data_IF_064722681358
#
_entry.id   IF_064722681358
#
_cell.length_a   1.000
_cell.length_b   1.000
_cell.length_c   1.000
_cell.angle_alpha   90.00
_cell.angle_beta   90.00
_cell.angle_gamma   90.00
#
_symmetry.space_group_name_H-M   'P 1'
#
loop_
_entity.id
_entity.type
_entity.pdbx_description
1 polymer ?
#
# COMPACT_ATOMS: atom_id res chain seq x y z
N UNK A 1 -7.55 3.89 -7.17
CA UNK A 1 -6.35 4.60 -7.03
C UNK A 1 -6.46 5.82 -8.23
N UNK A 2 -7.34 7.01 -8.37
CA UNK A 2 -6.50 7.55 -9.25
C UNK A 2 -6.83 9.41 -8.94
N UNK A 3 -6.20 9.74 -7.58
CA UNK A 3 -5.68 11.03 -7.07
C UNK A 3 -4.34 11.08 -7.78
N UNK A 4 -4.27 12.18 -6.95
CA UNK A 4 -2.58 13.25 -7.09
C UNK A 4 -2.04 12.47 -5.68
N UNK A 5 -0.85 13.02 -5.55
CA UNK A 5 -0.57 12.92 -4.36
C UNK A 5 -0.56 14.49 -4.08
N UNK A 6 -0.85 14.89 -2.23
CA UNK A 6 -0.90 16.43 -1.84
C UNK A 6 0.28 16.06 -0.68
N UNK A 7 1.37 16.70 -0.33
CA UNK A 7 1.91 16.71 0.80
C UNK A 7 1.82 15.09 1.35
N UNK A 8 2.22 14.52 0.44
CA UNK A 8 2.44 13.06 0.76
C UNK A 8 0.92 11.95 1.24
N UNK A 9 -0.05 12.71 0.74
CA UNK A 9 -1.19 12.27 0.99
C UNK A 9 -1.39 11.62 -0.61
N UNK A 10 -2.65 10.53 -0.81
CA UNK A 10 -3.15 10.16 -1.56
C UNK A 10 -4.51 9.67 -1.34
N UNK A 11 -5.39 10.40 -1.87
CA UNK A 11 -7.10 9.82 -1.83
C UNK A 11 -7.29 8.96 -3.16
N UNK A 12 -8.57 8.37 -3.06
CA UNK A 12 -9.19 7.89 -4.24
C UNK A 12 -9.69 9.26 -5.23
N UNK A 13 -9.67 9.09 -6.53
CA UNK A 13 -9.48 9.80 -7.24
C UNK A 13 -10.44 9.83 -8.57
N UNK A 14 -10.74 10.23 -9.26
CA UNK A 14 -11.97 10.10 -10.59
C UNK A 14 -11.25 9.95 -12.08
N UNK A 15 -9.87 10.17 -11.76
CA UNK A 15 -9.19 11.18 -13.34
C UNK A 15 -8.29 9.66 -13.62
N UNK A 16 -8.78 8.75 -14.81
CA UNK A 16 -8.01 8.19 -15.69
C UNK A 16 -6.65 8.61 -15.61
N UNK A 17 -5.97 7.65 -14.91
CA UNK A 17 -4.11 7.97 -14.89
C UNK A 17 -3.43 6.60 -15.55
N UNK A 18 -3.34 6.48 -17.21
CA UNK A 18 -2.70 5.23 -17.68
C UNK A 18 -0.96 5.82 -17.44
N UNK A 19 -0.36 4.51 -17.34
CA UNK A 19 1.01 4.38 -16.74
C UNK A 19 1.52 3.41 -18.13
N UNK A 20 2.94 3.48 -18.43
CA UNK A 20 3.75 2.50 -19.48
C UNK A 20 4.12 1.89 -18.66
N UNK A 21 4.53 0.48 -18.95
CA UNK A 21 5.40 -0.63 -17.78
C UNK A 21 6.00 -0.85 -18.63
N UNK A 22 7.27 -1.18 -18.24
CA UNK A 22 8.78 -1.72 -19.26
C UNK A 22 8.90 -2.89 -18.38
N UNK A 23 9.45 -4.10 -19.41
CA UNK A 23 9.73 -4.98 -18.59
C UNK A 23 11.39 -5.26 -19.31
N UNK A 24 12.57 -5.20 -18.90
CA UNK A 24 13.81 -5.60 -19.56
C UNK A 24 14.19 -6.95 -19.11
N UNK A 25 14.92 -7.21 -19.99
CA UNK A 25 15.81 -8.69 -20.14
C UNK A 25 17.02 -8.01 -20.04
N UNK A 26 18.10 -7.99 -19.09
CA UNK A 26 19.69 -7.62 -19.60
C UNK A 26 20.57 -7.89 -19.68
N UNK A 27 20.30 -9.35 -19.86
CA UNK A 27 20.93 -10.62 -20.51
C UNK A 27 20.97 -10.28 -22.32
N UNK A 28 19.80 -10.53 -22.20
CA UNK A 28 19.27 -9.99 -24.09
C UNK A 28 18.73 -8.50 -24.98
N UNK A 29 19.25 -7.76 -23.69
CA UNK A 29 18.79 -6.17 -24.26
C UNK A 29 17.63 -6.16 -24.98
N UNK A 30 16.68 -7.03 -24.42
CA UNK A 30 15.47 -6.83 -25.15
C UNK A 30 14.39 -6.23 -24.40
N UNK A 31 13.46 -5.11 -25.05
CA UNK A 31 12.44 -3.94 -23.87
C UNK A 31 11.11 -4.72 -24.30
N UNK A 32 10.51 -4.83 -23.47
CA UNK A 32 8.79 -5.36 -23.70
C UNK A 32 8.17 -4.07 -22.96
N UNK A 33 7.39 -3.53 -23.62
CA UNK A 33 7.14 -1.84 -23.50
C UNK A 33 4.86 -2.52 -23.43
N UNK A 34 4.63 -2.05 -22.24
CA UNK A 34 3.07 -2.24 -21.89
C UNK A 34 2.88 -1.13 -21.95
N UNK A 35 1.85 -0.49 -22.67
CA UNK A 35 1.33 0.99 -22.51
C UNK A 35 -0.04 0.95 -22.83
N UNK A 36 -0.91 2.19 -21.63
CA UNK A 36 -2.01 2.04 -21.53
C UNK A 36 -2.22 1.44 -20.74
N UNK A 37 -1.68 0.73 -19.38
CA UNK A 37 -1.73 -0.10 -18.27
C UNK A 37 -3.22 1.11 -17.24
N UNK A 38 -3.51 0.26 -16.82
CA UNK A 38 -4.26 1.10 -15.38
C UNK A 38 -4.27 -0.36 -14.33
N UNK A 39 -4.08 0.38 -13.06
CA UNK A 39 -4.26 -0.67 -11.70
C UNK A 39 -5.52 -1.21 -11.64
N UNK A 40 -5.84 -2.56 -12.18
CA UNK A 40 -6.89 -3.24 -11.60
C UNK A 40 -7.33 -3.00 -10.47
N UNK A 41 -6.57 -4.10 -9.74
CA UNK A 41 -6.58 -3.63 -8.25
C UNK A 41 -5.01 -3.93 -7.04
N UNK A 42 -5.27 -3.66 -6.08
CA UNK A 42 -4.38 -3.82 -4.88
C UNK A 42 -5.14 -4.79 -3.73
N UNK A 43 -4.23 -5.33 -3.70
CA UNK A 43 -4.57 -6.37 -2.51
C UNK A 43 -3.34 -6.18 -1.50
N UNK A 44 -3.57 -6.23 -0.48
CA UNK A 44 -2.70 -6.04 1.15
C UNK A 44 -2.63 -7.39 1.93
N UNK A 45 -2.21 -8.28 2.35
CA UNK A 45 -2.40 -8.79 3.23
C UNK A 45 -0.83 -8.14 4.31
N UNK A 46 -1.23 -8.36 5.54
CA UNK A 46 -0.17 -8.33 6.73
C UNK A 46 -1.09 -9.79 7.83
N UNK A 47 0.08 -10.48 8.17
CA UNK A 47 -0.23 -11.50 9.11
C UNK A 47 0.59 -11.50 10.34
N UNK A 48 0.73 -11.64 11.05
CA UNK A 48 1.32 -11.70 12.49
C UNK A 48 2.37 -13.01 12.02
N UNK A 49 3.58 -12.29 12.14
CA UNK A 49 5.24 -13.24 11.85
C UNK A 49 5.18 -13.27 10.30
N UNK A 50 4.57 -12.60 9.99
CA UNK A 50 4.66 -12.79 7.97
C UNK A 50 5.05 -11.40 7.67
N UNK A 51 5.78 -11.69 6.68
CA UNK A 51 6.19 -10.73 5.45
C UNK A 51 4.85 -9.79 5.11
N UNK A 52 4.69 -8.83 5.27
CA UNK A 52 3.56 -7.90 4.77
C UNK A 52 3.87 -8.14 3.09
N UNK A 53 2.73 -8.66 2.37
CA UNK A 53 2.61 -8.76 1.29
C UNK A 53 1.45 -7.86 0.15
N UNK A 54 2.03 -7.23 -0.75
CA UNK A 54 0.87 -6.10 -1.40
C UNK A 54 1.13 -6.54 -3.08
N UNK A 55 0.31 -7.10 -3.69
CA UNK A 55 0.35 -7.67 -4.91
C UNK A 55 -1.15 -6.34 -6.04
N UNK A 56 -0.76 -6.25 -7.21
CA UNK A 56 -1.12 -5.10 -8.06
C UNK A 56 -1.52 -5.66 -9.01
N UNK A 57 -2.67 -5.73 -9.69
CA UNK A 57 -3.39 -6.11 -10.95
C UNK A 57 -2.83 -4.71 -11.92
N UNK A 58 -2.40 -5.34 -13.20
CA UNK A 58 -2.11 -4.65 -14.07
C UNK A 58 -2.64 -4.46 -15.15
N UNK A 59 -3.28 -3.97 -16.27
CA UNK A 59 -4.43 -4.32 -17.45
C UNK A 59 -3.81 -3.17 -18.18
N UNK A 60 -3.03 -3.95 -19.06
CA UNK A 60 -2.52 -3.30 -20.60
C UNK A 60 -3.35 -3.00 -21.54
N UNK A 61 -2.64 -1.99 -22.25
CA UNK A 61 -4.07 -1.70 -23.86
C UNK A 61 -2.85 -2.63 -24.74
N UNK A 62 -1.81 -2.19 -24.60
CA UNK A 62 -1.44 -3.19 -25.74
C UNK A 62 0.34 -3.48 -25.64
N UNK A 63 1.27 -4.25 -25.80
CA UNK A 63 2.35 -4.52 -25.29
C UNK A 63 3.12 -4.25 -27.09
N UNK A 64 4.37 -3.68 -26.82
CA UNK A 64 5.58 -3.72 -27.88
C UNK A 64 6.85 -4.13 -27.95
N UNK A 65 7.60 -4.41 -28.72
CA UNK A 65 9.00 -4.75 -28.45
C UNK A 65 9.86 -3.40 -28.66
N UNK A 66 10.71 -3.47 -28.15
CA UNK A 66 11.77 -2.23 -28.14
C UNK A 66 13.32 -2.81 -28.14
N UNK A 67 14.34 -2.03 -28.82
CA UNK A 67 15.70 -2.55 -28.67
C UNK A 67 16.49 -1.45 -27.63
N UNK A 68 15.66 -0.23 -27.02
CA UNK A 68 16.27 0.48 -25.79
C UNK A 68 15.63 0.89 -24.94
N UNK A 69 16.54 1.55 -23.89
CA UNK A 69 15.79 2.24 -22.86
C UNK A 69 14.66 3.02 -22.91
N UNK A 70 13.62 3.44 -22.03
CA UNK A 70 12.81 4.38 -22.49
C UNK A 70 13.65 6.10 -21.89
N UNK A 71 13.12 7.22 -23.07
CA UNK A 71 14.36 8.57 -23.10
C UNK A 71 13.87 8.67 -21.71
N UNK A 72 15.14 8.95 -20.60
CA UNK A 72 14.91 9.53 -19.92
C UNK A 72 14.55 8.81 -18.36
N UNK A 73 14.74 7.73 -18.93
CA UNK A 73 14.38 6.39 -18.01
C UNK A 73 15.25 6.36 -16.90
N UNK A 74 15.58 6.41 -15.44
CA UNK A 74 16.42 5.55 -14.60
C UNK A 74 16.22 4.37 -14.03
N UNK A 75 17.22 3.61 -14.20
CA UNK A 75 16.99 2.44 -13.43
C UNK A 75 17.77 2.92 -12.18
N UNK A 76 17.53 2.58 -11.03
CA UNK A 76 18.00 2.79 -9.88
C UNK A 76 18.19 1.34 -9.78
N UNK A 77 19.11 1.00 -8.99
CA UNK A 77 19.16 -0.41 -8.29
C UNK A 77 18.39 -0.61 -7.38
N UNK A 78 17.76 -1.50 -6.74
CA UNK A 78 16.95 -1.73 -5.43
C UNK A 78 17.83 -1.34 -4.55
N UNK A 79 17.17 -1.05 -3.42
CA UNK A 79 17.51 -0.76 -2.16
C UNK A 79 17.40 -2.46 -1.58
N UNK A 80 18.66 -2.45 -0.90
CA UNK A 80 18.60 -3.58 -0.14
C UNK A 80 18.12 -3.51 0.87
N UNK A 81 16.90 -2.98 1.48
CA UNK A 81 16.08 -3.05 2.55
C UNK A 81 15.19 -4.41 2.64
N UNK A 82 15.91 -4.25 4.37
CA UNK A 82 14.61 -5.20 4.96
C UNK A 82 13.14 -5.22 4.52
N UNK A 83 12.46 -6.18 4.09
CA UNK A 83 10.67 -6.20 4.17
C UNK A 83 10.16 -5.82 5.11
N UNK A 84 8.81 -5.35 4.96
CA UNK A 84 8.38 -5.49 5.81
C UNK A 84 7.37 -6.21 6.64
N UNK A 85 8.13 -6.52 7.87
CA UNK A 85 7.67 -7.83 9.00
C UNK A 85 6.46 -7.23 9.94
N UNK A 86 5.73 -8.13 10.45
CA UNK A 86 4.81 -7.68 11.34
C UNK A 86 5.14 -8.24 13.02
N UNK A 87 6.49 -8.39 12.61
CA UNK A 87 7.02 -9.04 14.20
C UNK A 87 8.59 -8.47 14.44
N UNK A 88 9.21 -8.48 13.29
CA UNK A 88 10.67 -8.04 13.47
C UNK A 88 11.23 -6.93 14.41
N UNK A 89 11.85 -6.79 15.26
CA UNK A 89 13.47 -5.98 15.73
C UNK A 89 13.26 -4.51 14.85
N UNK A 90 12.68 -4.26 13.95
CA UNK A 90 13.05 -3.36 12.75
C UNK A 90 12.01 -2.62 12.54
N UNK A 91 10.70 -2.98 12.67
CA UNK A 91 9.51 -2.51 12.09
C UNK A 91 8.14 -2.36 12.94
N UNK A 92 8.05 -0.96 13.20
CA UNK A 92 7.01 -1.05 14.23
C UNK A 92 5.37 -1.33 13.38
N UNK A 93 4.85 -1.85 13.30
CA UNK A 93 3.65 -2.14 12.82
C UNK A 93 2.53 -1.70 13.93
N UNK A 94 1.82 -0.55 13.83
CA UNK A 94 1.09 0.09 14.56
C UNK A 94 -0.83 -0.12 13.77
N UNK A 95 -1.17 -0.81 14.03
CA UNK A 95 -2.86 -0.98 13.58
C UNK A 95 -3.84 -1.10 15.16
N UNK A 96 -4.81 -0.33 14.47
CA UNK A 96 -5.72 0.22 15.43
C UNK A 96 -6.89 0.20 14.71
N UNK A 97 -7.79 -0.22 15.20
CA UNK A 97 -9.15 0.56 15.30
C UNK A 97 -9.57 1.51 16.20
N UNK A 98 -10.66 2.42 15.19
CA UNK A 98 -10.76 3.73 15.86
C UNK A 98 -12.35 3.45 16.25
N UNK A 99 -12.88 3.60 16.61
CA UNK A 99 -14.43 4.13 16.91
C UNK A 99 -14.39 5.72 17.53
N UNK A 100 -14.94 6.37 16.93
CA UNK A 100 -15.40 7.40 17.25
C UNK A 100 -13.95 8.52 17.36
N UNK A 101 -13.11 7.93 16.56
CA UNK A 101 -11.64 8.77 16.56
C UNK A 101 -11.04 8.20 17.83
N UNK A 102 -11.58 7.26 18.50
CA UNK A 102 -10.48 6.91 19.88
C UNK A 102 -10.25 5.26 19.67
N UNK A 103 -8.61 5.06 20.01
CA UNK A 103 -8.41 3.18 19.60
C UNK A 103 -9.01 2.18 20.33
N UNK A 104 -9.32 0.86 19.99
CA UNK A 104 -10.30 0.77 20.53
C UNK A 104 -9.51 -0.99 21.01
N UNK A 105 -9.56 -1.44 19.55
CA UNK A 105 -8.85 -3.04 19.97
C UNK A 105 -7.54 -2.66 19.05
N UNK A 106 -7.04 -3.89 19.35
CA UNK A 106 -5.00 -4.39 18.91
C UNK A 106 -5.29 -4.83 17.29
N UNK A 107 -5.27 -4.95 16.49
CA UNK A 107 -5.90 -5.36 15.03
C UNK A 107 -4.57 -6.61 14.99
N UNK A 108 -4.42 -7.64 14.57
CA UNK A 108 -3.75 -8.89 14.55
C UNK A 108 -3.47 -9.00 13.10
N UNK A 109 -4.36 -9.10 12.28
CA UNK A 109 -4.02 -9.52 10.74
C UNK A 109 -5.07 -8.34 10.13
N UNK A 110 -4.71 -7.73 9.13
CA UNK A 110 -5.32 -6.97 7.89
C UNK A 110 -5.20 -7.60 6.62
N UNK A 111 -6.16 -7.89 5.79
CA UNK A 111 -6.61 -8.12 4.37
C UNK A 111 -7.51 -7.03 3.78
N UNK A 112 -6.70 -6.38 2.56
CA UNK A 112 -7.19 -5.34 2.86
C UNK A 112 -7.15 -5.66 0.71
N UNK A 113 -8.18 -5.52 -0.18
CA UNK A 113 -8.44 -5.40 -1.46
C UNK A 113 -9.20 -3.64 -1.92
N UNK A 114 -8.03 -3.55 -2.64
CA UNK A 114 -9.24 -2.08 -3.54
C UNK A 114 -9.16 -2.77 -5.02
N UNK A 115 -10.54 -2.64 -5.31
CA UNK A 115 -11.08 -2.80 -6.86
C UNK A 115 -11.11 -1.12 -7.65
N UNK A 116 -10.80 -1.26 -8.58
CA UNK A 116 -11.32 -0.27 -9.59
C UNK A 116 -12.09 -0.40 -10.43
N UNK A 117 -12.75 -1.51 -10.71
CA UNK A 117 -13.13 -2.07 -11.59
C UNK A 117 -13.17 -2.10 -12.96
N UNK A 118 -12.06 -1.96 -13.85
CA UNK A 118 -11.56 -1.38 -14.57
C UNK A 118 -11.83 -2.52 -16.05
N UNK A 119 -12.45 -2.02 -16.87
CA UNK A 119 -12.99 -2.80 -18.08
C UNK A 119 -12.26 -2.48 -19.36
N UNK A 120 -12.04 -3.39 -19.99
CA UNK A 120 -11.35 -3.40 -21.46
C UNK A 120 -12.42 -3.83 -22.67
N UNK A 121 -12.47 -2.99 -23.48
CA UNK A 121 -13.52 -3.29 -24.89
C UNK A 121 -12.31 -3.61 -25.87
N UNK A 122 -12.82 -4.63 -26.42
CA UNK A 122 -11.53 -4.96 -27.59
C UNK A 122 -12.91 -5.07 -29.38
N UNK A 123 -12.01 -5.28 -30.24
CA UNK A 123 -12.77 -4.76 -31.38
C UNK A 123 -12.33 -5.53 -32.43
N UNK A 124 -13.08 -6.42 -33.44
CA UNK A 124 -12.66 -7.73 -34.22
C UNK A 124 -11.64 -6.84 -35.13
N UNK A 125 -10.60 -7.38 -35.61
CA UNK A 125 -9.11 -7.04 -36.49
C UNK A 125 -7.85 -6.19 -36.02
N UNK A 126 -8.46 -5.79 -34.52
CA UNK A 126 -7.52 -5.22 -33.72
C UNK A 126 -6.88 -5.72 -32.52
N UNK A 127 -5.48 -5.56 -32.67
CA UNK A 127 -4.29 -6.04 -31.81
C UNK A 127 -4.56 -5.82 -30.40
N UNK A 128 -4.84 -4.08 -30.28
CA UNK A 128 -5.20 -3.66 -29.42
C UNK A 128 -6.44 -3.32 -28.89
N UNK A 129 -6.31 -3.04 -27.41
CA UNK A 129 -7.34 -2.54 -26.82
C UNK A 129 -8.06 -1.76 -27.46
N UNK A 130 -9.53 -1.55 -27.95
CA UNK A 130 -9.96 -0.32 -28.37
C UNK A 130 -10.42 0.96 -27.16
N UNK A 131 -11.23 0.39 -26.26
CA UNK A 131 -11.48 1.48 -24.40
C UNK A 131 -10.92 0.89 -23.43
N UNK A 132 -10.59 1.50 -22.64
CA UNK A 132 -10.44 1.37 -21.15
C UNK A 132 -11.90 1.94 -20.18
N UNK A 133 -12.63 1.72 -19.59
CA UNK A 133 -13.37 1.98 -18.63
C UNK A 133 -13.24 2.42 -16.99
N UNK A 134 -13.44 2.64 -16.06
CA UNK A 134 -13.02 2.72 -14.91
C UNK A 134 -14.23 2.62 -14.01
N UNK A 135 -14.72 1.39 -13.13
CA UNK A 135 -15.53 1.27 -12.55
C UNK A 135 -15.59 2.22 -11.05
N UNK A 136 -16.28 2.08 -10.21
CA UNK A 136 -16.92 2.66 -8.60
C UNK A 136 -15.07 1.60 -7.82
N UNK A 137 -15.08 2.61 -7.35
CA UNK A 137 -13.61 2.09 -6.51
C UNK A 137 -13.91 1.28 -5.00
N UNK A 138 -14.15 -0.10 -5.14
CA UNK A 138 -14.68 -0.43 -4.13
C UNK A 138 -12.95 -1.15 -3.08
N UNK A 139 -13.42 -0.86 -1.97
CA UNK A 139 -12.32 -1.52 -0.88
C UNK A 139 -13.29 -2.64 0.02
N UNK A 140 -12.62 -3.42 0.46
CA UNK A 140 -13.10 -4.60 1.20
C UNK A 140 -11.83 -5.01 1.92
N UNK A 141 -12.42 -5.87 2.85
CA UNK A 141 -11.35 -6.63 3.46
C UNK A 141 -11.61 -7.58 4.52
N UNK A 142 -10.83 -8.09 5.28
CA UNK A 142 -10.69 -8.85 6.82
C UNK A 142 -9.82 -8.01 8.13
N UNK A 143 -10.95 -8.68 9.04
CA UNK A 143 -9.72 -8.03 10.06
C UNK A 143 -10.02 -9.20 11.11
N UNK A 144 -8.42 -9.57 11.85
CA UNK A 144 -8.72 -10.29 13.10
C UNK A 144 -8.18 -8.99 14.02
N UNK A 145 -9.02 -9.34 15.43
CA UNK A 145 -8.51 -8.60 16.11
C UNK A 145 -8.73 -9.33 17.70
N UNK A 146 -7.76 -8.70 18.44
CA UNK A 146 -7.87 -9.11 19.96
C UNK A 146 -9.47 -9.11 20.74
N UNK A 147 -10.19 -9.40 21.06
CA UNK A 147 -11.04 -8.97 21.71
C UNK A 147 -10.51 -8.41 23.37
N UNK A 148 -10.98 -7.28 23.91
CA UNK A 148 -10.53 -7.15 24.83
C UNK A 148 -11.93 -6.53 25.60
N UNK A 149 -12.99 -6.86 25.15
CA UNK A 149 -14.39 -6.54 25.64
C UNK A 149 -15.05 -5.41 25.66
N UNK A 150 -14.26 -4.64 24.85
CA UNK A 150 -14.39 -2.95 23.69
C UNK A 150 -15.83 -4.05 22.98
N UNK A 151 -17.19 -3.32 23.22
CA UNK A 151 -18.56 -3.95 22.71
C UNK A 151 -18.19 -3.96 20.75
N UNK A 152 -17.33 -4.16 20.32
CA UNK A 152 -17.08 -4.55 18.96
C UNK A 152 -18.39 -5.37 18.55
N UNK A 153 -19.08 -5.83 19.18
CA UNK A 153 -20.40 -6.47 18.99
C UNK A 153 -21.32 -5.86 18.61
N UNK A 154 -21.71 -4.80 19.74
CA UNK A 154 -22.27 -3.87 19.71
C UNK A 154 -22.49 -3.00 18.54
N UNK A 155 -21.19 -2.50 18.03
CA UNK A 155 -21.01 -1.65 16.85
C UNK A 155 -21.00 -1.98 15.49
N UNK A 156 -21.46 -3.79 15.42
CA UNK A 156 -21.70 -4.50 14.50
C UNK A 156 -23.55 -4.77 14.41
N UNK A 157 -23.98 -4.71 15.21
CA UNK A 157 -25.38 -4.88 16.07
C UNK A 157 -25.95 -3.57 15.24
N UNK A 158 -25.66 -2.55 15.85
CA UNK A 158 -26.26 -1.17 15.82
C UNK A 158 -25.54 -1.00 14.56
N UNK A 159 -24.93 -1.11 13.60
CA UNK A 159 -23.91 -0.91 12.44
C UNK A 159 -23.62 0.45 11.92
N UNK A 160 -22.76 0.73 13.50
CA UNK A 160 -22.27 1.87 13.46
C UNK A 160 -21.27 1.76 12.56
N UNK A 161 -21.00 3.08 11.78
CA UNK A 161 -19.55 3.62 11.20
C UNK A 161 -18.43 3.58 12.18
N UNK A 162 -17.41 2.78 11.53
CA UNK A 162 -16.47 2.79 12.62
C UNK A 162 -14.91 3.28 11.68
N UNK A 163 -13.39 3.51 12.07
CA UNK A 163 -12.62 3.80 11.13
C UNK A 163 -11.21 2.80 11.15
N UNK A 164 -10.54 3.19 10.29
CA UNK A 164 -9.92 1.49 10.43
C UNK A 164 -8.13 2.83 9.68
N UNK A 165 -7.74 2.24 10.97
CA UNK A 165 -6.22 3.27 10.43
C UNK A 165 -4.87 2.30 10.72
N UNK A 166 -3.60 1.92 10.15
CA UNK A 166 -3.01 0.99 10.89
C UNK A 166 -1.66 1.66 9.32
N UNK A 167 -1.10 1.96 10.19
CA UNK A 167 1.02 1.83 9.93
C UNK A 167 1.80 1.20 9.79
N UNK A 168 2.26 0.83 8.77
CA UNK A 168 3.75 0.06 7.86
C UNK A 168 4.60 1.08 8.38
N UNK A 169 5.58 0.78 9.00
CA UNK A 169 7.25 1.71 9.51
C UNK A 169 8.14 0.64 9.07
N UNK A 170 9.10 1.09 8.47
CA UNK A 170 10.53 0.33 8.95
C UNK A 170 11.60 1.30 8.64
N UNK A 171 12.82 0.99 8.17
CA UNK A 171 14.28 2.04 7.90
C UNK A 171 14.07 2.67 6.42
N UNK A 172 13.02 2.18 5.39
CA UNK A 172 12.79 2.67 4.20
C UNK A 172 11.47 3.44 4.32
N UNK A 173 11.26 4.35 5.55
CA UNK A 173 10.05 5.04 5.93
C UNK A 173 8.89 4.20 6.56
N UNK A 174 7.79 5.12 6.60
CA UNK A 174 6.44 4.80 6.80
C UNK A 174 5.14 4.76 5.72
N UNK A 175 4.20 4.24 5.63
CA UNK A 175 2.88 4.19 4.95
C UNK A 175 2.09 3.64 5.80
N UNK A 176 1.33 4.96 6.07
CA UNK A 176 -0.29 5.17 6.88
C UNK A 176 -1.70 5.09 5.89
N UNK A 177 -2.68 3.83 6.20
CA UNK A 177 -3.73 3.59 5.79
C UNK A 177 -4.09 3.67 6.50
N UNK A 178 -5.80 4.46 6.17
CA UNK A 178 -6.83 5.50 6.60
C UNK A 178 -7.70 4.93 5.77
N UNK A 179 -8.96 4.34 6.27
CA UNK A 179 -10.08 4.21 5.70
C UNK A 179 -11.17 4.64 7.40
N UNK A 180 -11.60 5.91 6.31
CA UNK A 180 -12.47 7.44 7.40
C UNK A 180 -13.64 6.51 7.77
N UNK A 181 -14.34 5.59 7.25
CA UNK A 181 -15.78 5.03 7.40
C UNK A 181 -15.36 3.15 6.63
N UNK A 182 -15.92 2.94 7.80
CA UNK A 182 -15.96 1.26 7.32
C UNK A 182 -17.08 0.84 7.96
N UNK A 183 -17.97 -0.31 7.69
CA UNK A 183 -19.24 -1.01 8.18
C UNK A 183 -18.67 -2.47 7.54
N UNK A 184 -18.75 -2.84 9.05
CA UNK A 184 -18.69 -4.45 9.30
C UNK A 184 -19.50 -5.20 8.63
N UNK A 185 -19.84 -6.32 7.98
CA UNK A 185 -20.36 -6.67 7.40
C UNK A 185 -20.70 -8.44 7.74
N UNK A 186 -19.57 -8.94 8.57
CA UNK A 186 -20.36 -10.07 9.12
C UNK A 186 -19.15 -10.22 10.63
N UNK A 187 -19.51 -10.75 11.71
CA UNK A 187 -18.91 -10.98 12.83
C UNK A 187 -19.20 -12.06 13.40
N UNK A 188 -18.08 -13.06 13.70
CA UNK A 188 -18.03 -14.40 14.56
C UNK A 188 -18.39 -14.51 15.99
N UNK A 189 -18.88 -15.11 16.40
CA UNK A 189 -19.16 -15.62 18.04
C UNK A 189 -17.97 -15.55 18.94
N UNK A 190 -18.27 -14.39 19.86
CA UNK A 190 -17.40 -13.33 20.79
C UNK A 190 -17.04 -14.37 22.14
N UNK A 191 -17.22 -15.88 21.88
CA UNK A 191 -16.31 -16.78 23.00
C UNK A 191 -15.26 -17.21 23.05
N UNK A 192 -14.22 -16.22 21.27
CA UNK A 192 -13.07 -16.71 21.00
C UNK A 192 -11.90 -15.59 21.30
N UNK A 193 -10.75 -15.66 21.59
CA UNK A 193 -9.69 -15.04 21.96
C UNK A 193 -9.52 -13.73 20.48
N UNK A 194 -9.80 -14.35 19.68
CA UNK A 194 -9.81 -13.23 17.79
C UNK A 194 -10.88 -13.46 17.55
N UNK A 195 -11.37 -12.32 17.07
CA UNK A 195 -12.71 -12.19 16.14
C UNK A 195 -11.86 -11.52 14.80
N UNK A 196 -12.78 -12.58 13.87
CA UNK A 196 -12.59 -12.53 12.65
C UNK A 196 -13.91 -11.64 12.39
N UNK A 197 -13.89 -10.44 11.66
CA UNK A 197 -15.00 -9.49 10.75
C UNK A 197 -14.44 -9.36 9.25
N UNK A 198 -15.68 -9.39 8.70
CA UNK A 198 -15.63 -8.44 7.18
C UNK A 198 -15.73 -7.86 7.40
N UNK A 199 -15.29 -6.32 6.52
CA UNK A 199 -16.05 -4.85 6.22
C UNK A 199 -15.75 -4.64 5.21
N UNK A 200 -17.09 -3.70 4.76
CA UNK A 200 -16.65 -2.71 3.23
C UNK A 200 -16.32 -1.11 3.89
N UNK A 201 -15.44 -0.06 3.27
CA UNK A 201 -15.19 0.85 3.37
C UNK A 201 -16.57 1.77 2.48
N UNK A 202 -16.89 2.85 2.79
CA UNK A 202 -17.65 3.57 2.41
C UNK A 202 -17.32 4.70 1.87
N UNK A 203 -17.84 5.39 1.33
CA UNK A 203 -17.37 7.23 1.15
C UNK A 203 -17.70 7.80 2.02
N UNK A 204 -16.86 8.44 2.69
CA UNK A 204 -16.92 9.61 3.95
C UNK A 204 -17.60 10.78 3.24
N UNK A 205 -18.06 11.62 3.48
CA UNK A 205 -18.51 13.04 3.31
C UNK A 205 -17.34 14.29 3.71
N UNK A 206 -16.85 13.74 4.96
CA UNK A 206 -15.61 15.03 5.34
C UNK A 206 -14.77 14.87 4.78
N UNK A 207 -14.09 13.32 4.62
CA UNK A 207 -12.50 13.44 3.63
C UNK A 207 -12.82 13.68 1.93
N UNK A 208 -13.77 13.32 1.31
CA UNK A 208 -14.03 12.67 0.13
C UNK A 208 -13.35 11.38 -0.07
N UNK A 209 -13.15 10.78 0.73
CA UNK A 209 -12.61 9.09 -0.21
C UNK A 209 -12.42 7.97 0.59
N UNK A 210 -12.93 7.01 0.29
CA UNK A 210 -12.93 5.51 1.11
C UNK A 210 -11.83 5.14 1.46
N UNK A 211 -10.35 5.28 1.02
CA UNK A 211 -9.12 5.03 1.43
C UNK A 211 -8.12 6.54 1.48
N UNK A 212 -7.31 6.25 2.50
CA UNK A 212 -6.16 7.64 2.17
C UNK A 212 -4.93 6.79 2.43
N UNK A 213 -4.03 6.62 1.66
CA UNK A 213 -2.41 6.48 1.99
C UNK A 213 -1.58 7.93 1.98
N UNK A 214 -0.71 8.05 3.08
CA UNK A 214 -0.03 8.94 3.68
C UNK A 214 1.43 8.17 3.72
N UNK A 215 2.39 8.88 2.96
CA UNK A 215 3.87 8.05 3.14
C UNK A 215 4.52 9.14 3.83
N UNK A 216 5.31 8.36 4.33
CA UNK A 216 6.65 9.63 4.93
C UNK A 216 8.40 8.90 4.45
N UNK A 217 8.86 9.50 3.76
CA UNK A 217 9.90 8.91 3.74
C UNK A 217 11.03 8.90 4.62
N UNK A 218 11.73 8.34 4.83
CA UNK A 218 13.18 8.29 5.96
C UNK A 218 13.91 9.34 5.47
N UNK A 219 14.38 10.12 6.44
CA UNK A 219 15.13 11.31 6.32
C UNK A 219 17.05 10.39 6.73
N UNK A 220 17.71 9.99 5.82
CA UNK A 220 18.82 9.91 5.92
C UNK A 220 19.71 10.54 6.68
N UNK A 221 19.77 10.87 8.27
CA UNK A 221 20.79 11.07 9.27
C UNK A 221 21.99 10.77 8.46
N UNK A 222 22.57 11.34 8.19
CA UNK A 222 24.01 11.65 7.70
C UNK A 222 25.03 11.45 8.87
N UNK A 223 25.21 10.64 9.72
CA UNK A 223 26.47 10.10 10.61
C UNK A 223 27.49 11.20 9.54
N UNK A 224 28.15 12.29 10.03
CA UNK A 224 29.53 12.53 9.36
C UNK A 224 30.64 11.74 10.34
N UNK A 225 31.23 10.61 9.80
CA UNK A 225 32.56 9.98 10.55
C UNK A 225 33.16 11.26 10.91
N UNK A 226 33.47 11.56 12.59
CA UNK A 226 34.60 12.67 13.05
C UNK A 226 35.91 12.57 11.82
N UNK A 227 36.11 13.80 11.72
CA UNK A 227 37.61 13.36 10.31
C UNK A 227 38.59 13.02 11.43
N UNK A 228 39.67 12.27 11.07
CA UNK A 228 40.58 11.17 11.93
C UNK A 228 41.63 12.44 12.61
N UNK A 229 41.53 12.66 13.64
CA UNK A 229 42.54 13.08 14.24
C UNK A 229 43.92 13.41 13.92
N UNK A 230 44.48 14.38 13.92
CA UNK A 230 45.82 14.35 13.53
C UNK A 230 46.69 13.82 13.81
N UNK A 231 47.10 12.99 12.99
CA UNK A 231 48.65 12.22 13.78
C UNK A 231 49.63 13.11 13.93
N UNK A 232 50.00 13.18 15.12
CA UNK A 232 51.33 13.84 15.59
C UNK A 232 52.48 13.15 15.51
N UNK A 233 53.03 13.78 14.12
CA UNK A 233 54.67 12.82 13.39
C UNK A 233 55.43 13.71 14.85
N UNK A 234 55.67 13.13 15.95
CA UNK A 234 56.60 13.53 16.44
C UNK A 234 57.48 12.23 16.49
N UNK A 235 58.52 12.89 15.43
CA UNK A 235 59.59 11.43 15.30
C UNK A 235 60.56 11.95 16.21
N UNK A 236 60.44 10.58 17.08
CA UNK A 236 61.97 10.56 17.94
C UNK A 236 63.13 9.91 17.37
N UNK A 237 63.93 10.80 17.08
CA UNK A 237 65.43 10.71 16.85
C UNK A 237 66.23 9.26 17.27
N UNK A 238 66.44 7.94 16.64
CA UNK A 238 67.66 7.75 17.19
C UNK A 238 68.50 6.70 15.51
#
# INVERSE_FOLDING_TARGET
MCGNWQNDVLKVGQAKKPFTVGRVQNDLKKYRRFTGCLVGSLDLSVAPNAIVTASSALMGATATYGDTIFSGASYREPANNDPFDSTGENVALKAQLKINGKPSNVVTSISLKLDNGVAQAHVVGQRAVATTGLGNSSVTGSLAFLYTGNDISDLFIDREDVSLEFTLSDKGGSHTFLLPRIKLTSEQDVFTIIINTDFQALLDPATDTNLQITRKADTPTRTVKPAPEPQDDTDPTQ
#
